data_IF_004242059017
#
_entry.id   IF_004242059017
#
_cell.length_a   1.000
_cell.length_b   1.000
_cell.length_c   1.000
_cell.angle_alpha   90.00
_cell.angle_beta   90.00
_cell.angle_gamma   90.00
#
_symmetry.space_group_name_H-M   'P 1'
#
loop_
_entity.id
_entity.type
_entity.pdbx_description
1 polymer ?
#
# COMPACT_ATOMS: atom_id res chain seq x y z
N UNK A 1 -11.89 45.62 -12.45
CA UNK A 1 -11.04 45.20 -13.38
C UNK A 1 -9.56 44.60 -12.49
N UNK A 2 -10.20 43.25 -11.65
CA UNK A 2 -9.28 42.65 -10.45
C UNK A 2 -8.38 41.71 -11.40
N UNK A 3 -7.19 42.17 -11.01
CA UNK A 3 -5.89 41.43 -11.81
C UNK A 3 -5.71 39.83 -10.60
N UNK A 4 -5.34 39.05 -11.39
CA UNK A 4 -5.59 37.80 -10.94
C UNK A 4 -4.20 37.66 -9.68
N UNK A 5 -4.41 36.89 -8.48
CA UNK A 5 -3.16 36.67 -7.44
C UNK A 5 -2.00 36.17 -8.22
N UNK A 6 -0.99 36.69 -7.82
CA UNK A 6 0.73 36.14 -8.44
C UNK A 6 0.32 34.98 -7.83
N UNK A 7 1.30 34.07 -8.23
CA UNK A 7 1.20 32.47 -8.15
C UNK A 7 2.71 32.51 -7.11
N UNK A 8 2.71 32.00 -6.28
CA UNK A 8 3.50 32.02 -5.07
C UNK A 8 4.46 30.50 -5.43
N UNK A 9 5.92 30.85 -5.17
CA UNK A 9 6.79 30.29 -6.07
C UNK A 9 7.71 28.95 -5.43
N UNK A 10 6.19 28.65 -4.27
CA UNK A 10 6.59 27.76 -3.67
C UNK A 10 6.25 26.29 -4.01
N UNK A 11 5.31 26.45 -4.57
CA UNK A 11 4.35 24.63 -5.08
C UNK A 11 5.21 24.26 -6.10
N UNK A 12 6.10 24.30 -6.92
CA UNK A 12 6.93 23.56 -7.55
C UNK A 12 7.85 22.61 -7.13
N UNK A 13 8.54 22.89 -6.17
CA UNK A 13 9.62 22.31 -5.28
C UNK A 13 9.31 21.71 -4.30
N UNK A 14 8.04 21.35 -3.85
CA UNK A 14 7.03 20.39 -2.32
C UNK A 14 6.69 19.56 -3.63
N UNK A 15 6.13 19.88 -4.66
CA UNK A 15 5.13 18.88 -5.51
C UNK A 15 6.52 17.71 -5.93
N UNK A 16 7.74 18.39 -6.50
CA UNK A 16 8.71 16.90 -7.26
C UNK A 16 9.28 15.95 -5.92
N UNK A 17 9.49 17.21 -4.64
CA UNK A 17 10.17 16.55 -3.34
C UNK A 17 9.02 15.22 -2.98
N UNK A 18 7.68 16.11 -2.94
CA UNK A 18 6.60 14.51 -2.64
C UNK A 18 6.50 13.54 -3.88
N UNK A 19 6.75 14.05 -4.92
CA UNK A 19 6.66 12.71 -6.05
C UNK A 19 7.61 11.62 -6.53
N UNK A 20 8.87 12.19 -6.30
CA UNK A 20 10.23 11.60 -6.81
C UNK A 20 10.92 11.44 -5.26
N UNK A 21 10.94 11.98 -4.58
CA UNK A 21 12.19 12.08 -3.45
C UNK A 21 11.73 11.19 -2.29
N UNK A 22 10.80 11.59 -1.66
CA UNK A 22 9.76 11.48 -0.49
C UNK A 22 9.50 9.41 -0.92
N UNK A 23 9.22 9.00 -1.82
CA UNK A 23 8.56 7.68 -2.25
C UNK A 23 9.92 6.91 -1.84
N UNK A 24 10.99 7.17 -2.90
CA UNK A 24 12.30 6.47 -2.72
C UNK A 24 13.18 6.68 -1.86
N UNK A 25 12.78 7.78 -0.27
CA UNK A 25 13.67 7.76 0.59
C UNK A 25 12.80 6.94 1.74
N UNK A 26 11.61 6.94 1.45
CA UNK A 26 10.54 5.80 2.14
C UNK A 26 11.17 4.27 2.34
N UNK A 27 10.95 4.38 0.41
CA UNK A 27 11.89 2.69 0.08
C UNK A 27 12.73 2.63 0.67
N UNK A 28 13.83 3.39 0.71
CA UNK A 28 14.99 2.97 1.53
C UNK A 28 15.03 2.66 3.17
N UNK A 29 14.03 3.68 3.78
CA UNK A 29 14.33 3.83 4.97
C UNK A 29 13.45 1.69 5.35
N UNK A 30 12.22 1.74 4.96
CA UNK A 30 11.29 0.73 4.96
C UNK A 30 12.05 -0.21 4.11
N UNK A 31 12.97 -0.34 3.63
CA UNK A 31 13.80 -1.70 2.65
C UNK A 31 15.49 -2.16 3.46
N UNK A 32 15.55 -1.42 4.58
CA UNK A 32 16.44 -1.56 5.64
C UNK A 32 16.40 -2.94 6.10
N UNK A 33 17.58 -4.01 6.73
CA UNK A 33 17.38 -5.14 6.51
C UNK A 33 16.93 -6.32 7.49
N UNK A 34 16.47 -5.52 8.56
CA UNK A 34 15.82 -6.21 9.72
C UNK A 34 14.29 -6.06 9.10
N UNK A 35 13.91 -4.81 8.72
CA UNK A 35 12.23 -4.56 7.75
C UNK A 35 11.79 -5.77 6.90
N UNK A 36 13.15 -5.75 6.06
CA UNK A 36 12.96 -6.58 4.87
C UNK A 36 12.86 -8.29 5.47
N UNK A 37 13.76 -8.81 6.53
CA UNK A 37 13.54 -9.92 7.25
C UNK A 37 12.18 -10.43 7.64
N UNK A 38 11.21 -9.45 8.36
CA UNK A 38 10.62 -9.72 9.13
C UNK A 38 9.18 -9.99 8.07
N UNK A 39 9.31 -8.83 6.81
CA UNK A 39 8.41 -9.02 5.69
C UNK A 39 8.59 -10.77 4.81
N UNK A 40 10.04 -11.04 5.06
CA UNK A 40 10.35 -12.13 4.17
C UNK A 40 9.73 -13.43 5.00
N UNK A 41 9.37 -13.32 6.14
CA UNK A 41 9.04 -14.56 7.06
C UNK A 41 7.64 -14.49 6.97
N UNK A 42 6.33 -13.49 7.20
CA UNK A 42 5.28 -13.12 7.25
C UNK A 42 4.89 -12.98 6.20
N UNK A 43 5.08 -12.57 5.23
CA UNK A 43 4.69 -12.81 3.47
C UNK A 43 3.91 -13.60 2.96
N UNK A 44 5.39 -14.96 2.85
CA UNK A 44 4.94 -15.76 2.27
C UNK A 44 3.78 -16.85 2.91
N UNK A 45 3.42 -16.49 4.37
CA UNK A 45 1.67 -17.26 4.50
C UNK A 45 0.21 -16.82 3.97
N UNK A 46 0.92 -15.93 3.25
CA UNK A 46 -0.77 -15.22 2.19
C UNK A 46 -0.82 -16.49 1.54
N UNK A 47 -1.87 -16.19 1.30
CA UNK A 47 -2.89 -17.41 0.54
C UNK A 47 -4.08 -16.61 -0.33
N UNK A 48 -4.81 -17.21 -1.44
CA UNK A 48 -5.67 -16.62 -2.42
C UNK A 48 -5.76 -15.31 -2.65
N UNK A 49 -7.31 -14.84 -2.49
CA UNK A 49 -7.59 -13.66 -2.53
C UNK A 49 -6.79 -12.79 -1.23
N UNK A 50 -5.92 -11.48 -1.67
CA UNK A 50 -4.93 -10.77 -0.53
C UNK A 50 -5.47 -9.69 -0.93
N UNK A 51 -5.66 -9.06 0.41
CA UNK A 51 -5.99 -7.63 1.13
C UNK A 51 -4.80 -7.16 1.46
N UNK A 52 -3.90 -6.37 0.85
CA UNK A 52 -2.85 -5.59 1.82
C UNK A 52 -3.27 -3.99 1.90
N UNK A 53 -3.11 -3.81 3.43
CA UNK A 53 -3.38 -2.02 4.01
C UNK A 53 -1.88 -1.65 3.56
N UNK A 54 -1.91 -0.46 3.64
CA UNK A 54 -0.64 0.12 3.00
C UNK A 54 0.14 -0.14 2.32
N UNK A 55 -0.26 -0.70 0.86
CA UNK A 55 0.70 -1.21 0.00
C UNK A 55 2.10 -0.56 -0.13
N UNK A 56 1.96 1.33 -0.41
CA UNK A 56 2.70 2.13 -0.37
C UNK A 56 4.14 1.64 -1.75
N UNK A 57 4.87 1.67 -1.80
CA UNK A 57 5.91 1.45 -3.11
C UNK A 57 5.52 -0.34 -3.13
N UNK A 58 5.41 -0.58 -2.36
CA UNK A 58 4.99 -2.47 -2.81
C UNK A 58 6.17 -3.21 -2.27
N UNK A 59 6.84 -3.18 -1.37
CA UNK A 59 8.00 -3.93 -0.79
C UNK A 59 8.01 -5.10 -0.41
N UNK A 60 6.07 -5.52 -0.51
CA UNK A 60 5.96 -6.86 -0.06
C UNK A 60 5.58 -7.81 -0.84
N UNK A 61 5.68 -7.05 -2.76
CA UNK A 61 5.03 -8.24 -3.74
C UNK A 61 5.83 -8.94 -4.23
N UNK A 62 6.88 -8.91 -3.47
CA UNK A 62 8.24 -9.53 -4.08
C UNK A 62 8.12 -10.99 -3.12
N UNK A 63 8.16 -10.93 -2.16
CA UNK A 63 7.91 -12.14 -0.70
C UNK A 63 6.40 -12.95 -0.85
N UNK A 64 5.31 -12.17 -1.73
CA UNK A 64 4.49 -13.13 -2.25
C UNK A 64 4.30 -14.54 -2.81
N UNK A 65 3.96 -15.58 -2.78
CA UNK A 65 4.79 -16.56 -3.57
C UNK A 65 3.35 -16.97 -4.51
N UNK A 66 3.41 -16.95 -5.83
CA UNK A 66 2.41 -17.05 -7.00
C UNK A 66 1.88 -18.23 -7.37
N UNK A 67 2.38 -19.51 -6.41
CA UNK A 67 1.69 -20.71 -6.53
C UNK A 67 0.53 -20.61 -5.11
N UNK A 68 0.56 -19.92 -4.37
CA UNK A 68 -0.49 -19.69 -3.12
C UNK A 68 -1.24 -18.65 -3.74
N UNK A 69 -0.89 -17.01 -3.99
CA UNK A 69 -1.49 -16.43 -3.93
C UNK A 69 -2.46 -15.85 -5.79
N UNK A 70 -3.33 -15.87 -5.80
CA UNK A 70 -4.71 -15.74 -6.72
C UNK A 70 -4.71 -14.39 -7.37
N UNK A 71 -4.65 -12.75 -6.20
CA UNK A 71 -4.97 -11.90 -6.42
C UNK A 71 -4.94 -11.22 -5.02
N UNK A 72 -3.91 -10.15 -5.67
CA UNK A 72 -3.51 -8.64 -4.61
C UNK A 72 -4.58 -7.84 -5.04
N UNK A 73 -4.84 -7.29 -3.82
CA UNK A 73 -6.03 -5.75 -3.82
C UNK A 73 -5.06 -5.02 -2.68
N UNK A 74 -3.74 -4.20 -3.22
CA UNK A 74 -3.50 -2.82 -2.30
C UNK A 74 -4.27 -1.66 -2.03
N UNK A 75 -3.87 -1.47 -1.05
CA UNK A 75 -4.90 -0.16 -0.55
C UNK A 75 -3.79 0.87 0.04
N UNK A 76 -3.88 1.96 -0.70
CA UNK A 76 -2.70 3.32 -0.11
C UNK A 76 -3.39 4.37 0.07
N UNK A 77 -3.15 5.39 0.95
CA UNK A 77 -3.89 6.66 0.22
C UNK A 77 -2.77 7.98 -0.47
N UNK A 78 -1.60 7.00 -0.49
CA UNK A 78 -0.74 8.29 -1.56
C UNK A 78 -0.61 7.45 -2.55
N UNK A 79 -0.86 8.00 -3.68
CA UNK A 79 -0.91 8.00 -4.93
C UNK A 79 0.45 7.96 -5.40
N UNK A 80 1.40 8.95 -4.93
CA UNK A 80 2.70 8.85 -5.80
C UNK A 80 3.83 7.69 -5.27
N UNK A 81 3.40 6.55 -4.13
CA UNK A 81 3.74 5.66 -4.46
C UNK A 81 3.81 4.71 -5.03
N UNK A 82 2.07 5.00 -5.81
CA UNK A 82 2.00 3.77 -6.56
C UNK A 82 2.82 3.71 -7.86
N UNK A 83 3.64 4.55 -8.14
CA UNK A 83 4.22 4.14 -9.39
C UNK A 83 5.14 3.22 -9.21
N UNK A 84 6.82 3.22 -7.75
CA UNK A 84 6.86 2.19 -7.68
C UNK A 84 6.15 0.99 -7.60
N UNK A 85 5.31 0.94 -6.79
CA UNK A 85 4.59 -0.39 -6.71
C UNK A 85 4.25 -1.34 -8.25
N UNK A 86 3.75 -0.84 -9.27
CA UNK A 86 3.44 -0.87 -10.46
C UNK A 86 4.41 -1.56 -11.20
N UNK A 87 5.65 -0.83 -10.99
CA UNK A 87 6.81 -1.25 -11.80
C UNK A 87 7.05 -3.06 -11.26
N UNK A 88 6.97 -3.17 -9.66
CA UNK A 88 6.88 -4.12 -8.67
C UNK A 88 5.88 -5.19 -9.03
N UNK A 89 4.77 -4.85 -9.30
CA UNK A 89 3.71 -5.72 -9.79
C UNK A 89 3.94 -6.36 -10.82
N UNK A 90 4.47 -5.80 -12.09
CA UNK A 90 5.07 -5.98 -13.33
C UNK A 90 6.04 -7.37 -12.89
N UNK A 91 6.27 -7.66 -11.89
CA UNK A 91 7.59 -8.57 -12.41
C UNK A 91 6.95 -9.94 -11.04
N UNK A 92 6.21 -10.29 -10.55
CA UNK A 92 6.00 -11.22 -10.14
C UNK A 92 4.33 -12.11 -10.14
N UNK A 93 3.70 -11.93 -11.28
CA UNK A 93 3.22 -12.78 -12.56
C UNK A 93 2.00 -12.89 -11.46
N UNK A 94 1.54 -12.37 -10.50
CA UNK A 94 0.32 -12.28 -9.59
C UNK A 94 -0.49 -11.07 -10.33
N UNK A 95 -1.88 -10.89 -10.79
CA UNK A 95 -2.48 -10.19 -10.78
C UNK A 95 -3.03 -8.76 -9.74
N UNK A 96 -2.33 -7.62 -9.50
CA UNK A 96 -2.76 -6.77 -8.82
C UNK A 96 -3.47 -5.20 -9.07
N UNK A 97 -3.92 -5.13 -8.27
CA UNK A 97 -4.66 -4.09 -8.09
C UNK A 97 -5.07 -2.97 -6.97
N UNK A 98 -4.71 -1.56 -7.02
CA UNK A 98 -4.17 -0.52 -6.79
C UNK A 98 -5.15 0.36 -6.44
N UNK A 99 -5.52 0.72 -4.91
CA UNK A 99 -6.95 1.30 -4.65
C UNK A 99 -6.43 2.66 -4.11
N UNK A 100 -6.39 4.10 -4.84
CA UNK A 100 -6.63 4.70 -3.54
C UNK A 100 -7.53 5.16 -2.41
N UNK A 101 -7.56 4.77 -1.62
CA UNK A 101 -8.40 4.84 0.05
C UNK A 101 -7.51 5.23 1.21
N UNK A 102 -8.41 6.03 1.88
CA UNK A 102 -7.75 6.35 3.15
C UNK A 102 -7.32 4.70 3.67
N UNK A 103 -6.70 4.51 5.13
CA UNK A 103 -6.41 3.35 5.38
C UNK A 103 -7.25 3.38 6.70
N UNK A 104 -8.31 2.44 6.30
CA UNK A 104 -8.84 2.20 6.89
C UNK A 104 -10.74 1.89 6.43
N UNK A 105 -10.48 2.56 5.05
CA UNK A 105 -11.74 2.21 4.73
C UNK A 105 -11.46 1.19 3.81
N UNK A 106 -12.30 -0.12 3.55
CA UNK A 106 -12.37 -1.19 2.53
C UNK A 106 -14.00 -1.38 2.33
N UNK A 107 -13.59 -0.85 0.60
CA UNK A 107 -14.60 -0.53 0.12
C UNK A 107 -15.16 -2.28 -0.77
N UNK A 108 -15.44 -3.29 0.33
CA UNK A 108 -15.48 -4.59 -0.30
C UNK A 108 -16.53 -5.30 0.43
N UNK A 109 -17.24 -6.67 -0.62
CA UNK A 109 -18.33 -7.36 0.33
C UNK A 109 -17.64 -7.83 1.89
N UNK A 110 -18.09 -8.77 2.86
CA UNK A 110 -17.96 -9.34 3.46
C UNK A 110 -17.50 -10.58 2.73
N UNK A 111 -16.55 -11.33 3.71
CA UNK A 111 -15.96 -12.45 3.21
C UNK A 111 -15.38 -12.67 2.13
N UNK A 112 -14.76 -11.90 1.53
CA UNK A 112 -14.40 -11.56 0.14
C UNK A 112 -12.58 -12.20 -0.14
N UNK A 113 -12.08 -11.38 1.39
CA UNK A 113 -10.18 -12.00 1.09
C UNK A 113 -9.90 -13.25 1.83
N UNK A 114 -9.23 -13.93 1.30
CA UNK A 114 -8.49 -15.17 2.13
C UNK A 114 -7.86 -14.84 3.40
N UNK A 115 -7.21 -13.94 3.13
CA UNK A 115 -5.52 -13.01 3.79
C UNK A 115 -5.63 -11.69 3.64
N UNK A 116 -5.91 -11.09 5.24
CA UNK A 116 -5.26 -9.60 4.96
C UNK A 116 -3.73 -9.68 5.62
N UNK A 117 -3.20 -8.69 4.36
CA UNK A 117 -2.05 -7.75 5.38
C UNK A 117 -1.91 -6.92 5.87
N UNK A 118 -1.24 -6.58 6.91
CA UNK A 118 -1.19 -5.27 7.15
C UNK A 118 0.51 -4.91 8.01
N UNK A 119 1.35 -4.35 7.08
CA UNK A 119 2.53 -4.49 7.55
C UNK A 119 3.07 -2.62 7.52
N UNK A 120 3.98 -2.63 9.21
CA UNK A 120 4.45 -1.80 9.46
C UNK A 120 3.25 -0.05 9.08
N UNK A 121 2.13 -0.48 9.00
CA UNK A 121 0.85 0.39 8.59
C UNK A 121 -0.03 0.57 9.81
N UNK A 122 -0.19 -0.33 10.55
CA UNK A 122 -1.20 0.29 11.85
C UNK A 122 -1.21 1.13 12.28
N UNK A 123 -0.17 1.83 12.64
CA UNK A 123 0.36 3.12 13.57
C UNK A 123 0.03 4.60 12.52
N UNK A 124 -0.10 4.14 11.65
CA UNK A 124 -0.42 5.08 10.12
C UNK A 124 -1.88 5.72 10.07
N UNK A 125 -3.04 4.21 10.55
CA UNK A 125 -3.99 4.57 10.90
C UNK A 125 -5.05 5.63 11.92
N UNK A 126 -5.62 6.51 11.26
CA UNK A 126 -6.24 7.53 12.51
C UNK A 126 -6.89 6.97 13.26
N UNK A 127 -7.99 6.05 12.85
CA UNK A 127 -8.95 4.72 13.72
C UNK A 127 -8.77 3.51 13.57
N UNK A 128 -7.82 2.84 14.29
CA UNK A 128 -7.29 1.60 13.84
C UNK A 128 -8.21 0.64 14.64
N UNK A 129 -8.94 0.54 15.44
CA UNK A 129 -9.74 -0.18 16.14
C UNK A 129 -11.19 -0.24 15.09
N UNK A 130 -11.67 0.31 14.43
CA UNK A 130 -12.60 0.41 13.63
C UNK A 130 -11.77 -0.07 12.22
N UNK A 131 -11.02 0.38 11.26
CA UNK A 131 -10.00 -0.48 10.77
C UNK A 131 -9.86 -1.96 10.67
N UNK A 132 -9.57 -2.71 11.67
CA UNK A 132 -9.32 -4.24 12.39
C UNK A 132 -10.74 -4.26 12.14
N UNK A 133 -12.25 -3.40 12.64
CA UNK A 133 -13.80 -4.26 12.33
C UNK A 133 -13.33 -4.31 11.30
N UNK A 134 -13.37 -3.41 10.01
CA UNK A 134 -13.90 -3.85 8.58
C UNK A 134 -12.88 -4.54 7.98
N UNK A 135 -11.40 -4.97 8.68
CA UNK A 135 -10.41 -5.81 8.27
C UNK A 135 -10.94 -7.36 8.57
N UNK A 136 -12.11 -7.65 9.78
CA UNK A 136 -12.08 -8.77 10.20
C UNK A 136 -13.73 -8.81 9.01
N UNK A 137 -14.50 -7.94 9.28
CA UNK A 137 -15.77 -7.73 7.80
C UNK A 137 -15.23 -8.62 6.91
N UNK A 138 -14.42 -8.36 5.63
CA UNK A 138 -13.78 -8.69 4.85
C UNK A 138 -13.07 -10.46 4.36
N UNK A 139 -12.76 -10.60 5.79
CA UNK A 139 -11.87 -11.48 5.56
C UNK A 139 -12.64 -13.54 5.87
N UNK A 140 -12.58 -13.82 5.10
CA UNK A 140 -13.04 -15.46 5.18
C UNK A 140 -12.95 -15.77 6.46
N UNK A 141 -13.80 -16.39 7.06
CA UNK A 141 -13.86 -17.68 8.45
C UNK A 141 -13.29 -18.72 8.05
#
# INVERSE_FOLDING_TARGET
MLSPPAAVPGESFVGIYDRYVLPRLIDFACGMGDVMKQRSLLVPRAHGRVLEIGLGTGLNLGFYDAAKVSAIVGVDPAAQMQALARERAAQIGIPVEMVALELGEIRAEAESFDTIVCTFTLCSIAAPLPALGEMRRVLKR
#
